data_IF_544796574894
#
_entry.id   IF_544796574894
#
_cell.length_a   1.000
_cell.length_b   1.000
_cell.length_c   1.000
_cell.angle_alpha   90.00
_cell.angle_beta   90.00
_cell.angle_gamma   90.00
#
_symmetry.space_group_name_H-M   'P 1'
#
loop_
_entity.id
_entity.type
_entity.pdbx_description
1 polymer ?
#
# COMPACT_ATOMS: atom_id res chain seq x y z
N UNK A 1 9.16 -5.87 -3.43
CA UNK A 1 9.01 -5.21 -2.49
C UNK A 1 8.26 -3.90 -2.75
N UNK A 2 6.86 -3.23 -2.28
CA UNK A 2 6.69 -1.86 -1.86
C UNK A 2 6.56 -1.57 -1.13
N UNK A 3 6.90 -0.22 -0.74
CA UNK A 3 7.28 1.01 0.62
C UNK A 3 5.69 1.52 0.27
N UNK A 4 5.52 2.01 1.79
CA UNK A 4 4.82 3.43 1.62
C UNK A 4 5.40 4.41 1.76
N UNK A 5 4.60 5.07 1.13
CA UNK A 5 5.15 6.73 0.66
C UNK A 5 5.14 7.32 1.96
N UNK A 6 4.66 7.40 3.06
CA UNK A 6 3.85 8.16 4.05
C UNK A 6 4.55 7.65 5.13
N UNK A 7 5.38 6.26 5.51
CA UNK A 7 5.99 5.58 6.54
C UNK A 7 6.76 4.69 6.25
N UNK A 8 7.65 3.74 6.89
CA UNK A 8 8.96 2.98 6.49
C UNK A 8 8.36 1.69 6.48
N UNK A 9 7.10 1.57 6.30
CA UNK A 9 6.56 0.17 6.48
C UNK A 9 6.39 -0.34 4.90
N UNK A 10 6.80 -1.38 4.62
CA UNK A 10 6.96 -2.16 3.53
C UNK A 10 6.44 -3.37 3.57
N UNK A 11 6.28 -3.93 1.98
CA UNK A 11 5.16 -4.94 1.59
C UNK A 11 6.00 -5.68 1.00
N UNK A 12 6.61 -7.05 1.48
CA UNK A 12 7.51 -8.28 1.36
C UNK A 12 6.93 -9.45 0.99
N UNK A 13 6.51 -9.77 -0.18
CA UNK A 13 6.34 -10.63 -1.11
C UNK A 13 7.07 -11.99 -1.90
N UNK A 14 6.78 -12.82 -1.43
CA UNK A 14 7.78 -13.58 -2.45
C UNK A 14 7.04 -14.60 -4.07
N UNK A 15 7.35 -13.42 -4.93
CA UNK A 15 6.48 -13.49 -5.83
C UNK A 15 7.33 -12.80 -7.58
N UNK A 16 7.20 -13.46 -8.43
CA UNK A 16 8.21 -13.86 -9.56
C UNK A 16 8.37 -12.41 -9.95
N UNK A 17 7.41 -11.17 -9.97
CA UNK A 17 7.29 -9.71 -10.46
C UNK A 17 6.67 -8.94 -9.75
N UNK A 18 6.29 -7.93 -9.39
CA UNK A 18 5.99 -6.68 -9.69
C UNK A 18 4.34 -6.62 -10.06
N UNK A 19 3.78 -7.13 -10.99
CA UNK A 19 2.50 -6.89 -11.64
C UNK A 19 1.98 -7.97 -9.87
N UNK A 20 2.39 -8.69 -9.62
CA UNK A 20 1.80 -10.18 -9.13
C UNK A 20 2.16 -8.93 -7.50
N UNK A 21 3.36 -8.93 -7.09
CA UNK A 21 3.05 -8.04 -5.75
C UNK A 21 2.48 -7.19 -5.53
N UNK A 22 1.93 -5.72 -6.58
CA UNK A 22 0.98 -4.50 -6.43
C UNK A 22 -0.12 -5.66 -6.57
N UNK A 23 -0.71 -6.58 -6.78
CA UNK A 23 -1.80 -7.61 -6.98
C UNK A 23 -2.02 -7.99 -5.51
N UNK A 24 -1.25 -8.45 -4.67
CA UNK A 24 -1.22 -9.34 -3.79
C UNK A 24 -1.10 -8.03 -2.48
N UNK A 25 -0.55 -7.30 -2.85
CA UNK A 25 -0.62 -5.70 -1.61
C UNK A 25 -1.84 -5.44 -2.13
N UNK A 26 -2.60 -5.32 -2.98
CA UNK A 26 -4.02 -4.50 -2.67
C UNK A 26 -4.78 -5.47 -2.15
N UNK A 27 -4.56 -7.14 -2.83
CA UNK A 27 -5.59 -7.17 -1.83
C UNK A 27 -5.71 -7.48 -0.27
N UNK A 28 -4.43 -6.79 0.26
CA UNK A 28 -4.38 -6.97 1.30
C UNK A 28 -4.40 -5.38 2.07
N UNK A 29 -5.01 -4.78 1.39
CA UNK A 29 -5.62 -3.22 1.50
C UNK A 29 -4.46 -1.55 1.50
N UNK A 30 -3.61 -2.47 0.26
CA UNK A 30 -2.54 -1.35 -0.14
C UNK A 30 -3.19 -0.57 -1.15
N UNK A 31 -3.21 0.79 -1.18
CA UNK A 31 -3.24 1.75 -2.02
C UNK A 31 -1.97 1.48 -2.93
N UNK A 32 -2.03 1.04 -4.35
CA UNK A 32 -0.98 1.00 -4.93
C UNK A 32 -1.55 1.95 -6.73
N UNK A 33 -1.06 2.99 -6.78
CA UNK A 33 -1.29 3.84 -8.42
C UNK A 33 -0.35 4.89 -8.34
N UNK A 34 -1.08 6.34 -8.50
CA UNK A 34 0.06 7.48 -8.50
C UNK A 34 0.59 7.62 -6.92
N UNK A 35 0.26 6.74 -6.00
CA UNK A 35 0.96 7.12 -4.27
C UNK A 35 0.66 5.26 -3.75
N UNK A 36 1.55 4.73 -3.24
CA UNK A 36 1.77 3.95 -2.78
C UNK A 36 1.86 4.00 -0.97
N UNK A 37 0.17 3.41 -0.71
CA UNK A 37 -0.02 3.73 0.76
C UNK A 37 -0.36 2.10 1.66
N UNK A 38 0.33 2.35 2.89
CA UNK A 38 0.01 1.13 3.64
C UNK A 38 -1.73 1.03 3.99
N UNK A 39 -2.43 -0.24 4.38
CA UNK A 39 -3.58 0.34 5.54
C UNK A 39 -3.74 1.41 6.03
N UNK A 40 -2.74 1.02 7.41
CA UNK A 40 -2.73 2.49 7.78
C UNK A 40 -2.88 3.42 7.72
N UNK A 41 -1.78 4.24 6.72
CA UNK A 41 -1.32 5.51 6.06
C UNK A 41 -2.87 6.08 5.23
N UNK A 42 -3.32 4.78 4.83
CA UNK A 42 -4.80 5.22 4.00
C UNK A 42 -6.34 5.72 4.86
N UNK A 43 -6.19 4.54 5.85
CA UNK A 43 -6.78 4.71 6.77
C UNK A 43 -7.16 6.00 7.27
N UNK A 44 -5.74 6.29 7.67
CA UNK A 44 -5.92 7.79 8.28
C UNK A 44 -5.76 8.87 7.38
N UNK A 45 -5.67 8.81 6.75
CA UNK A 45 -5.62 9.76 5.49
C UNK A 45 -6.98 10.34 4.80
N UNK A 46 -8.10 8.78 4.80
CA UNK A 46 -9.30 9.57 4.58
C UNK A 46 -10.07 9.93 5.51
N UNK A 47 -9.93 9.33 6.91
CA UNK A 47 -10.71 9.99 8.00
C UNK A 47 -10.41 11.67 8.09
N UNK A 48 -9.12 11.75 7.83
CA UNK A 48 -8.96 13.49 7.63
C UNK A 48 -9.66 14.18 6.43
N UNK A 49 -9.98 13.79 6.18
CA UNK A 49 -11.20 14.31 4.60
C UNK A 49 -12.39 14.08 4.92
N UNK A 50 -12.85 13.31 5.83
CA UNK A 50 -13.75 14.13 6.29
C UNK A 50 -14.35 14.28 7.41
N UNK A 51 -13.66 14.92 8.08
CA UNK A 51 -13.54 15.20 9.32
C UNK A 51 -13.14 16.57 9.34
#
# INVERSE_FOLDING_TARGET
MLRCDLCEHRFDAAVAGRPEAVAFARTNGWIVGEATWCPMCAATHTIRRTA
#
